data_IF_705199638191
#
_entry.id   IF_705199638191
#
_cell.length_a   1.000
_cell.length_b   1.000
_cell.length_c   1.000
_cell.angle_alpha   90.00
_cell.angle_beta   90.00
_cell.angle_gamma   90.00
#
_symmetry.space_group_name_H-M   'P 1'
#
loop_
_entity.id
_entity.type
_entity.pdbx_description
1 polymer ?
#
# COMPACT_ATOMS: atom_id res chain seq x y z
N UNK A 1 20.59 -23.70 -1.61
CA UNK A 1 20.79 -23.30 -0.55
C UNK A 1 19.37 -23.24 0.30
N UNK A 2 19.36 -24.23 1.09
CA UNK A 2 17.45 -23.72 1.25
C UNK A 2 17.60 -22.76 2.84
N UNK A 3 16.43 -21.89 2.22
CA UNK A 3 15.60 -21.23 3.72
C UNK A 3 15.66 -21.48 4.40
N UNK A 4 15.88 -20.51 5.22
CA UNK A 4 15.69 -20.51 7.00
C UNK A 4 16.02 -19.33 7.22
N UNK A 5 15.28 -18.35 6.82
CA UNK A 5 14.98 -17.01 7.40
C UNK A 5 14.20 -16.99 8.40
N UNK A 6 14.59 -17.50 9.51
CA UNK A 6 14.43 -18.43 10.70
C UNK A 6 13.15 -17.30 11.43
N UNK A 7 12.05 -17.86 11.32
CA UNK A 7 11.01 -17.30 12.53
C UNK A 7 11.96 -16.44 13.86
N UNK A 8 13.29 -17.39 14.38
CA UNK A 8 13.88 -16.93 15.27
C UNK A 8 14.52 -15.29 15.01
N UNK A 9 14.19 -14.43 13.93
CA UNK A 9 14.88 -13.20 13.70
C UNK A 9 13.85 -12.03 14.52
N UNK A 10 13.03 -12.34 14.94
CA UNK A 10 12.04 -11.20 15.71
C UNK A 10 11.02 -12.19 16.51
N UNK A 11 12.05 -12.39 17.76
CA UNK A 11 11.79 -12.93 18.87
C UNK A 11 10.30 -11.77 20.13
N UNK A 12 9.80 -12.73 20.60
CA UNK A 12 8.75 -11.85 21.40
C UNK A 12 9.80 -10.97 22.53
N UNK A 13 9.43 -9.58 22.70
CA UNK A 13 9.90 -8.85 23.59
C UNK A 13 9.27 -9.49 25.16
N UNK A 14 9.83 -8.52 26.44
CA UNK A 14 9.03 -8.90 27.49
C UNK A 14 8.41 -8.26 27.42
N UNK A 15 7.61 -7.30 26.95
CA UNK A 15 6.54 -6.77 26.39
C UNK A 15 5.31 -7.18 26.28
N UNK A 16 6.02 -7.81 24.92
CA UNK A 16 5.00 -8.55 24.12
C UNK A 16 4.15 -10.11 24.98
N UNK A 17 5.42 -10.62 25.49
CA UNK A 17 5.64 -11.72 26.33
C UNK A 17 3.99 -11.41 27.64
N UNK A 18 4.54 -10.25 28.54
CA UNK A 18 3.53 -9.84 29.28
C UNK A 18 2.16 -9.28 28.66
N UNK A 19 1.74 -8.79 27.77
CA UNK A 19 0.60 -8.70 26.90
C UNK A 19 0.07 -10.13 26.24
N UNK A 20 0.88 -10.85 25.70
CA UNK A 20 0.19 -12.50 26.09
C UNK A 20 -0.63 -12.61 27.01
N UNK A 21 0.09 -13.05 27.80
CA UNK A 21 -0.42 -13.24 29.51
C UNK A 21 -1.46 -12.43 29.56
N UNK A 22 -1.39 -11.49 29.56
CA UNK A 22 -2.65 -10.25 29.96
C UNK A 22 -3.93 -10.93 28.88
N UNK A 23 -3.66 -10.96 27.48
CA UNK A 23 -4.56 -10.74 26.54
C UNK A 23 -5.29 -12.72 26.67
N UNK A 24 -4.58 -13.26 27.42
CA UNK A 24 -5.10 -14.56 27.49
C UNK A 24 -6.20 -14.44 29.16
N UNK A 25 -5.51 -13.79 29.93
CA UNK A 25 -6.23 -13.46 31.03
C UNK A 25 -8.21 -12.42 31.03
N UNK A 26 -8.32 -11.89 29.71
CA UNK A 26 -9.22 -11.24 29.22
C UNK A 26 -10.27 -12.06 28.25
N UNK A 27 -10.51 -13.39 28.38
CA UNK A 27 -11.38 -14.22 27.27
C UNK A 27 -12.43 -13.11 26.56
N UNK A 28 -13.52 -11.92 27.17
CA UNK A 28 -13.40 -10.99 26.96
C UNK A 28 -13.44 -10.18 25.28
N UNK A 29 -11.98 -10.19 25.17
CA UNK A 29 -11.36 -9.82 24.29
C UNK A 29 -11.02 -10.71 22.83
N UNK A 30 -10.85 -11.71 23.26
CA UNK A 30 -10.14 -12.33 22.17
C UNK A 30 -11.05 -12.72 20.50
N UNK A 31 -12.25 -12.44 20.51
CA UNK A 31 -13.10 -12.59 19.40
C UNK A 31 -13.61 -11.49 19.02
N UNK A 32 -12.95 -9.88 19.44
CA UNK A 32 -13.23 -8.77 19.74
C UNK A 32 -12.54 -7.60 18.64
N UNK A 33 -12.55 -7.07 18.03
CA UNK A 33 -12.37 -5.69 17.53
C UNK A 33 -12.70 -4.33 18.49
N UNK A 34 -11.82 -3.96 18.86
CA UNK A 34 -12.23 -3.20 20.01
C UNK A 34 -12.70 -1.78 19.38
N UNK A 35 -13.78 -1.08 19.97
CA UNK A 35 -13.31 0.48 19.94
C UNK A 35 -12.51 1.43 20.39
N UNK A 36 -11.72 2.33 19.86
CA UNK A 36 -10.61 3.09 20.52
C UNK A 36 -10.78 3.64 22.28
N UNK A 37 -12.55 3.92 22.73
CA UNK A 37 -12.92 3.51 24.00
C UNK A 37 -12.78 2.35 24.95
N UNK A 38 -12.69 1.18 24.15
CA UNK A 38 -12.49 -0.34 24.87
C UNK A 38 -11.25 -0.05 25.24
N UNK A 39 -10.48 -0.03 23.90
CA UNK A 39 -8.89 -0.50 23.80
C UNK A 39 -8.65 0.95 25.32
N UNK A 40 -8.74 1.95 25.15
CA UNK A 40 -8.14 2.72 26.16
C UNK A 40 -8.84 2.37 27.71
N UNK A 41 -9.89 1.50 27.94
CA UNK A 41 -10.11 0.62 29.28
C UNK A 41 -9.70 0.08 29.20
N UNK A 42 -8.73 -1.32 28.42
CA UNK A 42 -7.87 -2.29 28.60
C UNK A 42 -7.12 -1.83 28.65
N UNK A 43 -6.31 -0.60 27.98
CA UNK A 43 -4.91 0.15 28.47
C UNK A 43 -4.58 0.67 30.04
N UNK A 44 -5.34 1.29 30.21
CA UNK A 44 -5.97 1.56 31.27
C UNK A 44 -5.90 0.52 32.69
N UNK A 45 -6.38 -0.65 32.69
CA UNK A 45 -6.58 -1.69 33.59
C UNK A 45 -5.55 -1.95 33.53
N UNK A 46 -4.44 -2.02 31.87
CA UNK A 46 -3.42 -3.56 32.41
C UNK A 46 -2.04 -2.42 32.74
N UNK A 47 -2.20 -0.58 33.19
CA UNK A 47 -1.13 -0.01 33.40
C UNK A 47 -1.75 0.51 34.88
N UNK A 48 -2.71 0.06 35.38
CA UNK A 48 -3.32 -0.11 36.54
C UNK A 48 -2.76 -1.10 37.48
N UNK A 49 -2.95 -2.57 36.63
CA UNK A 49 -2.91 -4.02 37.56
C UNK A 49 -1.85 -4.75 36.99
N UNK A 50 -1.19 -4.21 36.18
CA UNK A 50 0.53 -4.91 35.91
C UNK A 50 1.39 -4.39 35.66
N UNK A 51 1.87 -3.51 36.61
CA UNK A 51 2.81 -3.05 37.25
C UNK A 51 3.96 -3.84 37.47
N UNK A 52 5.25 -3.40 37.44
CA UNK A 52 5.87 -2.79 36.59
C UNK A 52 5.57 -3.33 34.77
N UNK A 53 5.61 -2.36 33.92
CA UNK A 53 5.66 -2.84 32.62
C UNK A 53 7.13 -3.02 32.15
N UNK A 54 7.73 -3.89 31.50
CA UNK A 54 9.01 -4.07 30.68
C UNK A 54 9.50 -2.51 30.11
N UNK A 55 10.50 -2.18 30.48
CA UNK A 55 10.65 -0.78 30.07
C UNK A 55 11.56 -1.49 28.26
N UNK A 56 11.42 -0.19 27.46
CA UNK A 56 11.63 -0.35 26.02
C UNK A 56 12.71 -1.37 25.89
N UNK A 57 14.07 -1.35 26.65
CA UNK A 57 15.23 -1.48 26.13
C UNK A 57 15.16 -3.11 25.50
N UNK A 58 14.46 -3.53 25.08
CA UNK A 58 14.18 -4.84 24.48
C UNK A 58 13.12 -4.04 23.06
N UNK A 59 12.27 -3.23 23.61
CA UNK A 59 10.92 -3.16 22.59
C UNK A 59 11.25 -2.23 21.40
N UNK A 60 10.38 -2.43 20.44
CA UNK A 60 10.44 -1.60 19.34
C UNK A 60 9.75 -0.20 19.67
N UNK A 61 10.34 1.12 20.05
CA UNK A 61 9.59 2.36 20.25
C UNK A 61 8.30 2.56 19.14
N UNK A 62 7.52 1.75 18.92
CA UNK A 62 6.00 1.82 18.40
C UNK A 62 5.46 3.27 19.10
N UNK A 63 4.72 3.82 18.41
CA UNK A 63 4.13 5.24 18.61
C UNK A 63 3.06 4.58 19.66
N UNK A 64 2.37 3.25 19.43
CA UNK A 64 1.93 2.66 20.85
C UNK A 64 2.54 1.77 21.67
N UNK A 65 3.81 1.64 21.69
CA UNK A 65 4.24 1.51 23.15
C UNK A 65 4.68 2.38 23.88
N UNK A 66 5.10 3.65 23.41
CA UNK A 66 5.39 4.96 23.76
C UNK A 66 4.12 5.22 24.43
N UNK A 67 2.98 5.55 23.72
CA UNK A 67 1.92 5.93 24.52
C UNK A 67 1.51 5.01 25.65
N UNK A 68 1.70 3.39 25.57
CA UNK A 68 1.89 2.58 26.50
C UNK A 68 2.47 2.73 27.84
N UNK A 69 3.90 3.08 27.75
CA UNK A 69 4.86 3.14 28.90
C UNK A 69 4.83 4.87 29.33
N UNK A 70 4.38 5.89 28.69
CA UNK A 70 4.02 7.62 28.81
C UNK A 70 3.00 7.02 29.90
N UNK A 71 1.75 6.76 29.71
CA UNK A 71 0.84 6.03 30.45
C UNK A 71 1.14 5.07 31.62
N UNK A 72 2.28 4.46 31.58
CA UNK A 72 2.27 3.76 32.93
C UNK A 72 3.21 4.89 33.58
N UNK A 73 4.30 5.83 33.27
CA UNK A 73 4.95 6.42 34.00
C UNK A 73 3.82 7.92 34.72
N UNK A 74 2.63 7.92 34.30
CA UNK A 74 2.11 9.19 34.81
C UNK A 74 1.38 8.25 36.03
N UNK A 75 1.96 9.43 36.98
CA UNK A 75 1.20 9.53 38.60
C UNK A 75 0.55 10.30 38.34
N UNK A 76 -0.63 9.65 38.96
CA UNK A 76 -2.15 9.56 38.66
C UNK A 76 -2.61 10.71 38.20
N UNK A 77 -3.33 11.10 36.80
CA UNK A 77 -4.30 11.85 36.63
C UNK A 77 -5.57 11.44 36.42
N UNK A 78 -6.24 11.67 36.72
CA UNK A 78 -7.75 11.50 36.83
C UNK A 78 -8.07 10.23 35.81
N UNK A 79 -8.79 8.76 36.14
CA UNK A 79 -8.97 8.21 35.36
C UNK A 79 -9.85 8.28 34.07
N UNK A 80 -10.76 9.07 34.24
CA UNK A 80 -11.65 9.80 33.34
C UNK A 80 -11.03 10.13 32.13
N UNK A 81 -9.74 11.07 32.57
CA UNK A 81 -9.22 12.27 31.50
C UNK A 81 -8.11 11.27 30.77
N UNK A 82 -7.59 10.78 31.41
CA UNK A 82 -6.16 10.01 31.18
C UNK A 82 -6.97 8.73 29.32
N UNK A 83 -8.37 8.33 30.12
CA UNK A 83 -8.82 7.16 29.50
C UNK A 83 -9.34 8.02 27.77
N UNK A 84 -9.80 9.55 28.30
CA UNK A 84 -10.31 10.67 27.32
C UNK A 84 -9.29 10.63 26.26
N UNK A 85 -7.84 11.17 26.48
CA UNK A 85 -7.25 11.36 25.96
C UNK A 85 -6.10 10.03 25.23
N UNK A 86 -6.43 9.08 25.59
CA UNK A 86 -6.35 7.71 25.25
C UNK A 86 -6.89 7.49 24.15
N UNK A 87 -8.18 7.23 24.15
CA UNK A 87 -9.02 6.89 23.09
C UNK A 87 -8.92 7.79 21.77
N UNK A 88 -8.70 9.61 22.13
CA UNK A 88 -8.60 10.36 20.47
C UNK A 88 -7.40 9.99 20.16
N UNK A 89 -6.36 9.39 20.85
CA UNK A 89 -5.25 8.51 19.82
C UNK A 89 -5.27 7.54 19.34
N UNK A 90 -6.12 7.12 19.70
CA UNK A 90 -6.63 5.11 19.16
C UNK A 90 -7.46 5.23 18.05
N UNK A 91 -8.43 6.27 18.13
CA UNK A 91 -9.11 6.64 16.57
C UNK A 91 -8.86 7.22 15.96
N UNK A 92 -7.39 8.12 15.72
CA UNK A 92 -7.09 8.73 14.25
C UNK A 92 -5.65 8.23 14.58
N UNK A 93 -4.71 8.24 13.96
CA UNK A 93 -3.90 7.83 14.07
C UNK A 93 -3.04 9.11 12.95
N UNK A 94 -2.78 10.25 13.88
CA UNK A 94 -2.44 11.38 13.39
C UNK A 94 -0.98 11.55 13.07
N UNK A 95 -0.52 12.21 12.08
CA UNK A 95 1.09 12.08 11.51
C UNK A 95 1.66 12.48 12.54
N UNK A 96 1.36 13.97 13.26
CA UNK A 96 2.04 14.84 14.27
C UNK A 96 2.44 13.54 15.64
N UNK A 97 1.70 12.34 16.11
CA UNK A 97 1.77 11.85 16.81
C UNK A 97 2.47 10.71 16.22
N UNK A 98 1.83 9.91 15.23
CA UNK A 98 2.78 8.35 14.79
C UNK A 98 4.20 8.33 13.75
N UNK A 99 4.40 9.72 13.63
CA UNK A 99 5.50 9.98 12.39
C UNK A 99 6.32 11.23 13.27
N UNK A 100 7.65 10.91 13.54
CA UNK A 100 8.35 11.91 14.14
C UNK A 100 8.22 12.92 12.76
N UNK A 101 8.68 14.34 13.40
CA UNK A 101 8.75 15.91 12.21
C UNK A 101 9.76 15.92 11.19
N UNK A 102 10.44 14.82 11.81
CA UNK A 102 12.05 14.81 11.19
C UNK A 102 11.89 13.57 10.17
N UNK A 103 10.46 12.73 9.99
CA UNK A 103 11.11 11.53 9.53
C UNK A 103 9.92 11.44 8.54
N UNK A 104 9.68 11.27 7.70
CA UNK A 104 8.86 11.16 6.43
C UNK A 104 8.16 9.72 6.02
N UNK A 105 8.43 8.60 6.97
CA UNK A 105 8.47 7.15 6.51
C UNK A 105 8.89 6.78 8.32
N UNK A 106 7.44 5.75 9.00
CA UNK A 106 8.31 5.02 9.65
C UNK A 106 8.15 3.82 9.91
N UNK A 107 8.81 2.56 9.96
CA UNK A 107 8.99 1.25 9.94
C UNK A 107 9.18 0.56 11.67
N UNK A 108 8.13 0.06 11.82
CA UNK A 108 7.55 -0.54 13.35
C UNK A 108 6.84 -2.04 13.09
N UNK A 109 7.41 -3.02 14.20
CA UNK A 109 6.80 -4.56 14.08
C UNK A 109 5.37 -4.34 14.85
N UNK A 110 4.57 -4.52 14.13
CA UNK A 110 3.19 -4.64 14.80
C UNK A 110 3.12 -5.79 16.58
N UNK A 111 2.67 -4.78 17.20
CA UNK A 111 2.72 -5.57 18.94
C UNK A 111 2.29 -6.47 19.20
N UNK A 112 2.42 -7.74 18.97
CA UNK A 112 1.20 -9.43 19.54
C UNK A 112 0.78 -8.68 20.53
N UNK A 113 -0.52 -9.57 20.90
CA UNK A 113 -1.67 -9.41 21.58
C UNK A 113 -1.71 -8.59 22.30
N UNK A 114 -1.16 -6.78 21.28
CA UNK A 114 -2.11 -5.73 21.53
C UNK A 114 -3.73 -6.37 20.86
N UNK A 115 -4.26 -6.33 21.92
CA UNK A 115 -5.93 -5.73 21.55
C UNK A 115 -6.51 -5.27 20.05
N UNK A 116 -6.57 -5.85 19.24
CA UNK A 116 -6.88 -4.59 17.63
C UNK A 116 -8.09 -3.56 18.25
N UNK A 117 -8.42 -3.17 17.74
CA UNK A 117 -8.84 -2.07 17.65
C UNK A 117 -9.33 -1.14 16.18
N UNK A 118 -10.04 -0.59 16.09
CA UNK A 118 -10.76 0.10 14.70
C UNK A 118 -10.15 1.14 14.86
N UNK A 119 -9.18 2.31 13.84
CA UNK A 119 -9.16 2.57 13.66
C UNK A 119 -8.67 3.22 11.90
N UNK A 120 -8.62 4.66 12.14
CA UNK A 120 -8.21 5.55 10.63
C UNK A 120 -6.78 6.28 11.06
N UNK A 121 -6.24 6.71 9.56
CA UNK A 121 -4.65 7.50 9.86
C UNK A 121 -4.91 8.31 8.94
N UNK A 122 -3.87 9.31 9.12
CA UNK A 122 -4.26 10.81 8.07
C UNK A 122 -3.39 10.35 6.97
N UNK A 123 -2.28 8.95 7.37
CA UNK A 123 -1.44 8.83 6.65
C UNK A 123 -1.26 7.23 5.81
N UNK A 124 -0.87 7.32 4.79
CA UNK A 124 -0.81 5.90 4.29
C UNK A 124 -0.01 4.71 5.02
N UNK A 125 -0.71 3.57 5.43
CA UNK A 125 -0.32 2.35 6.20
C UNK A 125 0.23 1.26 5.26
N UNK A 126 1.30 1.14 5.56
CA UNK A 126 1.90 -0.05 4.52
C UNK A 126 1.99 -1.50 5.57
N UNK A 127 1.27 -2.33 5.03
CA UNK A 127 1.55 -3.65 5.71
C UNK A 127 2.35 -5.08 4.96
N UNK A 128 3.47 -5.40 5.78
CA UNK A 128 4.17 -6.50 5.50
C UNK A 128 4.45 -7.60 6.23
N UNK A 129 3.98 -8.83 5.66
CA UNK A 129 3.82 -9.96 6.63
C UNK A 129 5.45 -10.65 6.39
N UNK A 130 5.92 -10.87 7.34
CA UNK A 130 7.31 -11.96 7.36
C UNK A 130 6.86 -12.92 8.16
N UNK A 131 6.02 -13.67 8.86
CA UNK A 131 5.52 -14.94 9.38
C UNK A 131 4.45 -14.91 9.66
N UNK A 132 3.56 -15.97 9.76
CA UNK A 132 1.98 -16.00 10.05
C UNK A 132 1.12 -15.76 9.04
N UNK A 133 0.28 -16.40 9.46
CA UNK A 133 -1.23 -15.55 9.04
C UNK A 133 -1.90 -14.33 9.77
N UNK A 134 -1.76 -13.49 8.93
CA UNK A 134 -2.27 -12.33 9.71
C UNK A 134 -3.47 -11.27 8.87
N UNK A 135 -4.06 -11.56 9.33
CA UNK A 135 -5.71 -10.87 8.85
C UNK A 135 -5.53 -9.37 9.26
N UNK A 136 -5.87 -8.58 8.18
CA UNK A 136 -6.22 -7.42 7.87
C UNK A 136 -7.68 -6.92 7.78
N UNK A 137 -8.34 -6.53 9.40
CA UNK A 137 -9.99 -6.35 9.04
C UNK A 137 -10.20 -4.79 8.46
N UNK A 138 -11.36 -4.53 7.31
CA UNK A 138 -11.73 -3.93 6.76
C UNK A 138 -13.78 -3.93 7.08
N UNK A 139 -14.28 -2.92 6.85
CA UNK A 139 -15.52 -2.74 6.76
C UNK A 139 -16.59 -4.15 6.24
N UNK A 140 -17.02 -5.13 6.48
CA UNK A 140 -17.03 -6.08 5.62
C UNK A 140 -16.50 -6.72 4.86
N UNK A 141 -15.41 -7.23 5.12
CA UNK A 141 -14.57 -7.72 4.42
C UNK A 141 -13.61 -8.03 5.75
N UNK A 142 -12.32 -8.67 5.50
CA UNK A 142 -10.54 -9.34 5.79
C UNK A 142 -10.22 -10.05 4.61
N UNK A 143 -8.65 -9.23 5.05
CA UNK A 143 -7.73 -9.72 3.60
C UNK A 143 -6.65 -10.72 4.93
N UNK A 144 -6.88 -11.98 4.67
CA UNK A 144 -5.59 -12.60 4.68
C UNK A 144 -4.82 -12.88 4.72
N UNK A 145 -3.81 -12.20 4.93
CA UNK A 145 -2.61 -11.44 4.55
C UNK A 145 -0.90 -12.84 4.93
N UNK A 146 -0.55 -13.67 4.22
CA UNK A 146 0.37 -14.81 4.08
C UNK A 146 1.87 -13.89 3.73
N UNK A 147 2.67 -15.05 4.27
CA UNK A 147 4.63 -14.43 4.17
C UNK A 147 4.18 -13.90 3.20
N UNK A 148 5.31 -12.62 2.60
CA UNK A 148 5.04 -11.77 1.22
C UNK A 148 3.95 -10.76 1.09
N UNK A 149 2.99 -11.36 1.45
CA UNK A 149 1.94 -9.86 0.94
C UNK A 149 1.92 -8.51 1.62
N UNK A 150 1.90 -7.93 0.91
CA UNK A 150 2.00 -6.57 1.08
C UNK A 150 0.81 -5.72 0.98
N UNK A 151 0.53 -5.14 2.01
CA UNK A 151 -1.13 -4.06 2.05
C UNK A 151 -0.50 -2.92 2.23
N UNK A 152 -1.11 -2.16 1.21
CA UNK A 152 -1.47 -0.48 1.65
C UNK A 152 -3.02 0.36 2.05
N UNK A 153 -2.96 0.55 2.93
CA UNK A 153 -4.09 1.31 2.93
C UNK A 153 -3.95 2.81 2.96
N UNK A 154 -5.06 3.26 2.55
CA UNK A 154 -4.92 4.71 2.45
C UNK A 154 -5.43 5.81 3.36
N UNK A 155 -4.83 7.12 3.64
CA UNK A 155 -5.48 7.79 4.56
C UNK A 155 -6.72 7.79 5.03
N UNK A 156 -7.51 7.75 6.00
CA UNK A 156 -8.91 7.79 6.21
C UNK A 156 -9.49 5.98 6.11
N UNK A 157 -8.83 5.11 5.85
CA UNK A 157 -9.82 3.66 5.70
C UNK A 157 -10.08 3.27 6.80
N UNK A 158 -10.65 2.97 7.36
CA UNK A 158 -11.40 2.21 8.71
C UNK A 158 -10.98 0.68 8.85
N UNK A 159 -9.77 0.80 9.53
CA UNK A 159 -9.19 -0.55 9.41
C UNK A 159 -8.95 -1.27 10.88
N UNK A 160 -8.29 -2.46 11.09
CA UNK A 160 -7.84 -2.59 12.48
C UNK A 160 -6.62 -4.32 11.93
N UNK A 161 -6.18 -4.80 12.51
CA UNK A 161 -4.95 -5.50 12.49
C UNK A 161 -4.80 -6.50 13.39
N UNK A 162 -5.46 -7.35 13.70
CA UNK A 162 -5.20 -8.58 15.15
C UNK A 162 -3.66 -9.41 15.27
N UNK A 163 -3.24 -8.68 15.92
CA UNK A 163 -1.78 -9.74 15.43
C UNK A 163 -1.90 -10.72 16.85
N UNK A 164 -2.25 -11.70 16.56
CA UNK A 164 -2.40 -12.73 17.73
C UNK A 164 -2.50 -14.17 17.25
N UNK A 165 -0.81 -14.14 17.46
CA UNK A 165 0.13 -15.92 17.31
C UNK A 165 1.32 -15.41 18.00
N UNK A 166 2.28 -16.34 18.44
CA UNK A 166 3.79 -16.77 18.55
C UNK A 166 4.80 -16.25 17.32
N UNK A 167 3.88 -16.62 16.00
CA UNK A 167 4.48 -16.83 14.70
C UNK A 167 4.56 -15.84 13.64
N UNK A 168 3.13 -15.08 14.61
CA UNK A 168 3.10 -13.79 13.30
C UNK A 168 3.88 -12.94 13.66
N UNK A 169 4.16 -12.32 12.43
CA UNK A 169 5.47 -11.14 12.40
C UNK A 169 4.85 -10.16 11.57
N UNK A 170 4.20 -9.29 11.57
CA UNK A 170 3.38 -7.89 10.77
C UNK A 170 4.54 -6.91 10.93
N UNK A 171 5.01 -6.15 10.12
CA UNK A 171 5.94 -4.68 9.57
C UNK A 171 4.93 -4.10 9.53
N UNK A 172 4.67 -3.21 9.88
CA UNK A 172 3.88 -1.28 9.19
C UNK A 172 4.22 -0.47 9.07
N UNK A 173 4.34 0.23 8.45
CA UNK A 173 5.22 1.61 7.99
C UNK A 173 4.07 2.61 7.79
N UNK A 174 3.80 3.75 8.44
CA UNK A 174 3.16 4.67 7.93
C UNK A 174 3.99 5.72 6.89
N UNK A 175 3.49 6.29 6.03
CA UNK A 175 4.17 6.98 4.93
C UNK A 175 3.25 7.99 4.96
N UNK A 176 3.82 9.59 4.99
CA UNK A 176 3.21 10.90 4.85
C UNK A 176 2.14 10.73 4.04
N UNK A 177 1.53 11.62 3.00
CA UNK A 177 0.99 10.99 2.06
C UNK A 177 1.12 11.93 0.95
N UNK A 178 1.97 13.07 1.33
CA UNK A 178 3.09 13.86 0.18
C UNK A 178 4.43 12.95 0.19
N UNK A 179 4.76 12.24 0.90
CA UNK A 179 6.08 11.43 0.58
C UNK A 179 5.39 10.22 -0.34
N UNK A 180 4.30 9.61 0.37
CA UNK A 180 4.04 8.60 -0.64
C UNK A 180 3.31 8.57 -2.28
N UNK A 181 3.12 10.04 -2.19
CA UNK A 181 3.02 10.59 -3.57
C UNK A 181 4.36 10.51 -4.28
N UNK A 182 5.02 11.29 -3.90
CA UNK A 182 6.35 10.97 -4.19
C UNK A 182 7.00 9.69 -4.67
N UNK A 183 7.14 8.99 -3.72
CA UNK A 183 7.64 7.66 -3.58
C UNK A 183 7.44 6.44 -4.00
N UNK A 184 5.61 6.72 -4.57
CA UNK A 184 4.60 5.37 -5.26
C UNK A 184 4.36 5.73 -6.25
N UNK A 185 3.70 7.35 -6.40
CA UNK A 185 2.98 7.68 -7.51
C UNK A 185 3.70 8.01 -8.71
N UNK A 186 5.04 8.68 -8.31
CA UNK A 186 6.40 8.50 -9.29
C UNK A 186 6.83 8.01 -9.91
N UNK A 187 6.64 6.41 -9.25
CA UNK A 187 6.99 5.12 -9.62
C UNK A 187 6.37 4.43 -10.89
N UNK A 188 5.14 5.17 -10.46
CA UNK A 188 3.66 4.39 -11.59
C UNK A 188 3.77 5.41 -13.09
N UNK A 189 4.44 5.23 -13.92
CA UNK A 189 4.11 5.96 -15.05
C UNK A 189 2.68 6.01 -15.52
N UNK A 190 2.85 6.99 -15.60
CA UNK A 190 1.47 7.95 -15.92
C UNK A 190 0.71 7.64 -17.08
N UNK A 191 1.58 6.77 -17.71
CA UNK A 191 0.69 6.10 -19.06
C UNK A 191 0.52 4.67 -18.50
N UNK A 192 0.25 3.83 -17.71
CA UNK A 192 -0.04 2.81 -16.79
C UNK A 192 -1.34 2.82 -16.82
N UNK A 193 -2.34 2.59 -17.16
CA UNK A 193 -3.96 2.06 -16.37
C UNK A 193 -3.81 1.76 -15.27
N UNK A 194 -2.58 0.57 -15.16
CA UNK A 194 -2.87 0.55 -13.09
C UNK A 194 -2.99 1.39 -12.37
N UNK A 195 -1.94 2.43 -12.76
CA UNK A 195 -1.54 3.80 -11.95
C UNK A 195 -2.97 4.71 -11.65
N UNK A 196 -3.87 4.51 -13.06
CA UNK A 196 -5.06 5.90 -12.42
C UNK A 196 -5.63 4.17 -11.58
N UNK A 197 -5.81 3.36 -11.87
CA UNK A 197 -6.76 2.42 -11.27
C UNK A 197 -6.10 2.11 -9.62
N UNK A 198 -4.83 2.10 -9.11
CA UNK A 198 -4.37 1.82 -8.15
C UNK A 198 -4.74 3.52 -7.08
N UNK A 199 -4.72 5.14 -7.69
CA UNK A 199 -5.37 5.81 -7.44
C UNK A 199 -6.56 6.64 -7.00
N UNK A 200 -7.63 5.34 -7.86
CA UNK A 200 -8.86 5.67 -7.56
C UNK A 200 -9.46 4.56 -6.44
N UNK A 201 -8.59 3.61 -6.46
CA UNK A 201 -8.61 3.01 -5.19
C UNK A 201 -8.70 3.00 -4.04
N UNK A 202 -7.11 4.40 -3.93
CA UNK A 202 -6.52 5.05 -2.72
C UNK A 202 -7.66 6.05 -2.61
N UNK A 203 -7.99 6.65 -3.98
CA UNK A 203 -8.82 8.19 -3.22
C UNK A 203 -10.39 8.16 -3.08
N UNK A 204 -10.95 7.27 -3.90
CA UNK A 204 -12.29 7.34 -3.31
C UNK A 204 -12.76 6.69 -1.88
N UNK A 205 -12.72 7.28 -0.92
CA UNK A 205 -13.39 7.55 0.16
C UNK A 205 -14.75 7.03 0.81
N UNK A 206 -14.36 6.02 0.21
CA UNK A 206 -15.21 4.30 1.40
C UNK A 206 -14.42 4.01 2.46
N UNK A 207 -15.30 3.79 3.01
CA UNK A 207 -14.48 2.60 3.85
C UNK A 207 -13.89 1.38 4.18
N UNK A 208 -12.94 1.27 3.12
CA UNK A 208 -12.10 0.55 2.97
C UNK A 208 -11.28 1.10 1.51
N UNK A 209 -10.08 1.21 1.40
CA UNK A 209 -9.54 2.02 0.29
C UNK A 209 -8.05 1.30 0.96
N UNK A 210 -8.09 0.32 0.29
CA UNK A 210 -6.27 -0.18 0.08
C UNK A 210 -6.03 -0.90 -1.01
N UNK A 211 -5.05 -1.58 -0.87
CA UNK A 211 -4.26 -2.51 -2.10
C UNK A 211 -3.55 -3.57 -1.60
N UNK A 212 -3.28 -4.73 -2.13
CA UNK A 212 -3.10 -5.67 -1.88
C UNK A 212 -2.79 -6.36 -2.61
N UNK A 213 -1.06 -6.21 -2.72
CA UNK A 213 -0.18 -7.58 -3.62
C UNK A 213 -0.29 -8.77 -2.92
N UNK A 214 -0.72 -9.64 -3.39
CA UNK A 214 -0.40 -11.02 -2.85
C UNK A 214 0.86 -11.87 -3.58
N UNK A 215 1.73 -11.59 -2.90
CA UNK A 215 3.24 -11.44 -3.52
C UNK A 215 3.56 -12.48 -2.42
N UNK A 216 4.67 -13.33 -3.31
CA UNK A 216 5.24 -14.67 -2.60
C UNK A 216 6.36 -13.96 -1.52
N UNK A 217 7.12 -14.23 -0.26
CA UNK A 217 7.87 -13.96 -0.19
C UNK A 217 9.31 -13.45 -0.64
N UNK A 218 9.68 -12.46 -0.83
CA UNK A 218 11.01 -12.06 -1.31
C UNK A 218 12.31 -11.27 -1.13
N UNK A 219 13.45 -12.03 -0.74
CA UNK A 219 14.23 -11.73 -0.63
C UNK A 219 15.10 -10.42 -0.19
N UNK A 220 14.34 -9.98 -1.88
CA UNK A 220 15.27 -8.43 -1.68
C UNK A 220 14.47 -7.24 -1.38
N UNK A 221 13.31 -7.90 -1.21
CA UNK A 221 12.14 -6.60 -0.88
C UNK A 221 12.36 -6.77 1.04
N UNK A 222 12.13 -8.02 1.46
CA UNK A 222 13.13 -8.15 2.86
C UNK A 222 14.26 -7.59 3.17
N UNK A 223 15.22 -7.43 2.48
CA UNK A 223 16.39 -6.90 2.69
C UNK A 223 16.88 -5.64 2.41
N UNK A 224 15.54 -4.71 1.74
CA UNK A 224 15.54 -3.38 1.47
C UNK A 224 14.53 -2.98 2.69
N UNK A 225 13.37 -3.85 3.41
CA UNK A 225 13.39 -3.60 4.85
C UNK A 225 13.83 -3.13 5.43
N UNK A 226 14.77 -4.17 6.12
CA UNK A 226 16.06 -4.48 6.81
C UNK A 226 16.59 -3.36 6.97
N UNK A 227 17.04 -2.74 5.68
CA UNK A 227 18.14 -1.57 5.35
C UNK A 227 17.22 -0.46 5.69
N UNK A 228 15.87 -0.45 5.89
CA UNK A 228 15.04 1.01 6.01
C UNK A 228 15.35 0.63 7.59
N UNK A 229 15.27 -0.60 8.36
CA UNK A 229 15.00 -0.56 9.87
C UNK A 229 16.20 -0.32 10.22
N UNK A 230 17.17 -0.92 9.75
CA UNK A 230 18.89 -0.40 10.17
C UNK A 230 18.77 1.53 10.13
N UNK A 231 18.53 1.65 9.24
CA UNK A 231 18.20 3.24 9.23
C UNK A 231 17.91 3.98 9.58
N UNK A 232 16.73 3.75 10.34
CA UNK A 232 16.08 4.58 11.35
C UNK A 232 15.64 4.25 12.47
N UNK A 233 16.88 3.38 13.20
CA UNK A 233 17.12 3.33 14.33
C UNK A 233 18.86 3.90 14.42
N UNK A 234 19.38 4.37 13.44
CA UNK A 234 21.08 5.23 13.34
C UNK A 234 20.29 6.59 13.13
N UNK A 235 20.81 8.18 13.87
CA UNK A 235 20.26 9.33 13.87
C UNK A 235 21.51 9.54 12.83
N UNK A 236 21.40 9.17 11.58
CA UNK A 236 22.45 9.57 10.50
C UNK A 236 21.94 10.94 9.54
N UNK A 237 22.87 11.49 9.36
CA UNK A 237 22.58 12.68 8.56
C UNK A 237 21.98 12.29 7.01
N UNK A 238 21.09 12.73 6.38
CA UNK A 238 20.62 12.46 5.28
C UNK A 238 19.62 10.99 5.35
N UNK A 239 19.50 10.52 6.59
CA UNK A 239 18.64 9.17 6.95
C UNK A 239 17.14 9.20 6.30
N UNK A 240 16.58 10.60 6.35
CA UNK A 240 15.22 10.67 5.58
C UNK A 240 15.03 10.19 3.99
N UNK A 241 16.29 10.98 3.39
CA UNK A 241 15.99 10.96 2.10
C UNK A 241 16.95 9.59 2.05
N UNK A 242 17.41 8.72 2.62
CA UNK A 242 17.82 7.15 2.75
C UNK A 242 16.65 6.49 2.57
N UNK A 243 16.14 6.17 3.49
CA UNK A 243 14.73 5.60 3.76
C UNK A 243 13.75 6.03 2.64
N UNK A 244 13.60 7.46 2.03
CA UNK A 244 12.61 7.37 1.05
C UNK A 244 13.29 6.84 -0.20
N UNK A 245 14.75 6.86 -0.31
CA UNK A 245 15.17 5.91 -1.56
C UNK A 245 14.85 4.20 -1.25
N UNK A 246 14.92 4.40 -0.70
CA UNK A 246 14.60 2.71 -0.15
C UNK A 246 13.47 2.23 -0.30
N UNK A 247 12.56 3.06 0.26
CA UNK A 247 10.98 3.06 -0.02
C UNK A 247 10.95 3.34 -1.66
N UNK A 248 11.34 4.06 -1.77
CA UNK A 248 10.94 3.90 -3.64
C UNK A 248 11.60 2.34 -4.31
N UNK A 249 12.90 1.92 -3.66
CA UNK A 249 13.07 0.90 -4.56
C UNK A 249 12.45 -0.19 -4.20
N UNK A 250 11.72 -0.62 -3.19
CA UNK A 250 10.98 -1.10 -2.51
C UNK A 250 9.68 -0.61 -3.62
N UNK A 251 9.02 -0.12 -3.59
CA UNK A 251 8.08 0.31 -4.16
C UNK A 251 8.33 -0.63 -5.93
N UNK A 252 9.08 -0.02 -6.37
CA UNK A 252 9.69 0.02 -7.96
C UNK A 252 9.94 -1.80 -8.01
N UNK A 253 10.11 -2.43 -6.78
CA UNK A 253 10.26 -3.77 -6.90
C UNK A 253 8.98 -4.56 -6.94
N UNK A 254 8.41 -4.21 -5.82
CA UNK A 254 6.96 -4.50 -5.71
C UNK A 254 6.25 -4.25 -6.63
N UNK A 255 6.17 -3.66 -7.65
CA UNK A 255 5.41 -3.14 -8.62
C UNK A 255 6.24 -3.93 -9.97
N UNK A 256 7.38 -3.67 -10.22
CA UNK A 256 7.95 -4.81 -11.45
C UNK A 256 7.54 -6.06 -11.03
N UNK A 257 7.52 -6.77 -10.16
CA UNK A 257 7.13 -8.39 -10.01
C UNK A 257 6.06 -8.72 -9.88
N UNK A 258 5.17 -7.99 -8.87
CA UNK A 258 3.78 -8.10 -8.75
C UNK A 258 2.65 -7.03 -8.57
N UNK A 259 3.32 -6.09 -9.71
CA UNK A 259 1.66 -5.14 -10.05
C UNK A 259 0.65 -6.04 -10.52
N UNK A 260 0.78 -7.22 -10.85
CA UNK A 260 -0.73 -8.03 -11.71
C UNK A 260 -1.24 -9.16 -10.68
N UNK A 261 -0.78 -9.18 -9.52
CA UNK A 261 -1.23 -9.59 -8.20
C UNK A 261 -1.82 -8.84 -7.54
N UNK A 262 -1.73 -7.54 -7.94
CA UNK A 262 -2.31 -6.08 -7.00
C UNK A 262 -4.18 -6.66 -6.83
N UNK A 263 -4.45 -7.03 -5.89
CA UNK A 263 -6.07 -6.97 -5.45
C UNK A 263 -6.85 -5.78 -4.53
N UNK A 264 -7.46 -5.74 -4.76
CA UNK A 264 -8.85 -4.53 -4.30
C UNK A 264 -9.65 -4.84 -3.05
N UNK A 265 -10.27 -4.20 -2.69
CA UNK A 265 -11.87 -4.17 -1.38
C UNK A 265 -12.87 -5.16 -2.31
N UNK A 266 -13.48 -5.57 -1.71
CA UNK A 266 -14.04 -6.92 -2.25
C UNK A 266 -15.86 -6.38 -1.74
N UNK A 267 -15.72 -5.35 -0.67
CA UNK A 267 -16.64 -5.29 -0.35
C UNK A 267 -16.65 -3.19 -0.65
N UNK A 268 -18.11 -2.69 -0.89
CA UNK A 268 -18.62 -1.46 -1.66
C UNK A 268 -19.01 -1.61 -2.79
N UNK A 269 -19.51 -1.23 -3.65
CA UNK A 269 -19.59 -0.82 -5.11
C UNK A 269 -18.51 -1.40 -5.89
N UNK A 270 -17.54 -1.90 -5.03
CA UNK A 270 -16.32 -1.84 -5.77
C UNK A 270 -16.03 -3.45 -6.57
N UNK A 271 -16.82 -4.62 -6.30
CA UNK A 271 -16.79 -5.74 -7.25
C UNK A 271 -16.21 -5.32 -8.54
N UNK A 272 -16.99 -4.53 -9.59
CA UNK A 272 -16.68 -4.08 -10.57
C UNK A 272 -15.25 -3.57 -11.08
N UNK A 273 -14.63 -3.08 -9.74
CA UNK A 273 -13.05 -2.70 -9.72
C UNK A 273 -12.00 -3.67 -9.94
N UNK A 274 -12.61 -4.95 -9.32
CA UNK A 274 -11.39 -6.06 -9.39
C UNK A 274 -11.32 -6.30 -11.25
N UNK A 275 -12.74 -6.76 -11.79
CA UNK A 275 -12.89 -7.00 -13.00
C UNK A 275 -11.86 -5.57 -14.24
N UNK A 276 -12.45 -4.74 -13.60
CA UNK A 276 -11.90 -3.64 -14.32
C UNK A 276 -9.94 -3.36 -13.98
N UNK A 277 -9.27 -4.22 -12.90
CA UNK A 277 -8.22 -4.43 -13.01
C UNK A 277 -7.45 -5.12 -14.68
N UNK A 278 -8.20 -6.50 -14.58
CA UNK A 278 -7.74 -7.37 -15.71
C UNK A 278 -8.29 -6.56 -16.69
N UNK A 279 -9.48 -5.71 -16.89
CA UNK A 279 -9.60 -4.82 -17.98
C UNK A 279 -8.51 -4.23 -19.00
N UNK A 280 -8.37 -3.12 -18.02
CA UNK A 280 -7.11 -2.37 -17.84
C UNK A 280 -6.01 -2.48 -18.21
N UNK A 281 -5.73 -3.83 -17.75
CA UNK A 281 -4.53 -4.73 -17.90
C UNK A 281 -4.51 -5.47 -19.49
N UNK A 282 -5.49 -5.55 -20.05
CA UNK A 282 -6.14 -6.55 -20.98
C UNK A 282 -6.40 -5.17 -22.33
N UNK A 283 -6.48 -3.93 -21.81
CA UNK A 283 -6.68 -2.53 -22.93
C UNK A 283 -5.14 -2.71 -23.45
N UNK A 284 -4.47 -2.26 -22.05
CA UNK A 284 -2.99 -1.87 -22.19
C UNK A 284 -1.99 -3.24 -22.94
N UNK A 285 -1.96 -4.39 -22.96
CA UNK A 285 -1.50 -5.16 -23.52
C UNK A 285 -2.15 -5.78 -24.78
N UNK A 286 -2.96 -5.15 -25.30
CA UNK A 286 -3.88 -5.29 -26.72
C UNK A 286 -3.73 -4.30 -27.44
N UNK A 287 -3.43 -2.70 -26.95
CA UNK A 287 -4.10 -1.59 -27.67
C UNK A 287 -3.61 -1.65 -28.95
N UNK A 288 -2.64 -2.07 -29.56
CA UNK A 288 -2.57 -1.95 -30.99
C UNK A 288 -3.75 -3.07 -31.69
N UNK A 289 -4.30 -3.92 -31.04
CA UNK A 289 -5.18 -4.21 -31.75
C UNK A 289 -6.66 -4.86 -31.43
N UNK A 290 -6.87 -4.82 -30.16
CA UNK A 290 -8.12 -4.70 -29.58
C UNK A 290 -9.12 -3.76 -30.03
N UNK A 291 -9.99 -4.24 -30.37
CA UNK A 291 -11.55 -2.86 -30.40
C UNK A 291 -12.59 -3.48 -29.55
N UNK A 292 -12.55 -2.15 -29.52
CA UNK A 292 -14.29 -1.76 -27.74
C UNK A 292 -15.59 -3.24 -28.15
N UNK A 293 -15.69 -3.59 -29.29
CA UNK A 293 -16.35 -4.81 -29.58
C UNK A 293 -15.77 -6.09 -28.65
N UNK A 294 -14.52 -6.29 -29.13
CA UNK A 294 -13.76 -7.27 -28.43
C UNK A 294 -13.85 -7.26 -27.52
N UNK A 295 -13.37 -6.13 -26.76
CA UNK A 295 -13.39 -5.88 -25.05
C UNK A 295 -14.58 -6.28 -24.31
N UNK A 296 -15.85 -5.66 -25.06
CA UNK A 296 -16.58 -5.86 -24.59
C UNK A 296 -17.32 -7.42 -24.17
N UNK A 297 -16.93 -8.19 -25.78
CA UNK A 297 -17.63 -9.47 -25.89
C UNK A 297 -16.76 -10.50 -24.85
N UNK A 298 -15.18 -10.07 -24.35
CA UNK A 298 -14.21 -10.60 -23.47
C UNK A 298 -14.72 -10.99 -21.81
N UNK A 299 -15.16 -9.66 -21.63
CA UNK A 299 -15.41 -8.96 -20.31
C UNK A 299 -17.34 -9.34 -20.31
N UNK A 300 -17.47 -9.67 -20.86
CA UNK A 300 -18.93 -10.06 -20.67
C UNK A 300 -20.07 -8.89 -20.70
N UNK A 301 -19.75 -7.25 -21.07
CA UNK A 301 -19.93 -6.21 -20.76
C UNK A 301 -20.72 -5.87 -22.44
N UNK A 302 -21.69 -4.46 -22.38
CA UNK A 302 -21.80 -3.98 -23.31
C UNK A 302 -20.76 -2.66 -23.79
N UNK A 303 -20.39 -2.60 -25.11
CA UNK A 303 -19.41 -1.02 -25.54
C UNK A 303 -19.80 -0.50 -24.86
N UNK A 304 -21.32 0.28 -24.30
CA UNK A 304 -21.68 1.20 -23.53
C UNK A 304 -21.03 0.97 -22.14
N UNK A 305 -21.01 0.02 -21.40
CA UNK A 305 -20.90 -0.04 -20.31
C UNK A 305 -19.40 -0.23 -20.44
N UNK A 306 -18.20 -0.87 -20.97
CA UNK A 306 -16.74 -0.62 -21.44
C UNK A 306 -16.43 1.07 -21.36
N UNK A 307 -17.27 1.74 -22.43
CA UNK A 307 -16.93 3.32 -22.93
C UNK A 307 -17.00 3.84 -21.34
N UNK A 308 -18.62 3.58 -20.72
CA UNK A 308 -18.70 4.10 -19.16
C UNK A 308 -17.67 3.85 -18.19
N UNK A 309 -17.16 2.65 -18.15
CA UNK A 309 -16.06 2.46 -17.24
C UNK A 309 -14.73 3.12 -17.42
N UNK A 310 -13.97 2.98 -19.05
CA UNK A 310 -13.14 3.56 -19.10
C UNK A 310 -12.83 5.03 -18.61
N UNK A 311 -14.24 5.86 -19.00
CA UNK A 311 -14.45 7.11 -18.69
C UNK A 311 -14.59 7.29 -17.76
N UNK A 312 -15.23 7.00 -16.46
CA UNK A 312 -15.64 7.09 -14.93
C UNK A 312 -14.14 6.70 -14.23
N UNK A 313 -12.70 5.74 -14.71
CA UNK A 313 -12.04 5.69 -14.17
C UNK A 313 -10.81 6.55 -14.58
N UNK A 314 -10.33 6.53 -16.18
CA UNK A 314 -9.55 7.47 -16.62
C UNK A 314 -9.91 9.00 -16.87
N UNK A 315 -10.97 9.03 -16.87
CA UNK A 315 -11.79 10.73 -17.57
C UNK A 315 -11.84 10.79 -18.95
N UNK A 316 -11.17 9.60 -19.66
CA UNK A 316 -10.83 9.63 -21.14
C UNK A 316 -11.65 8.84 -21.53
N UNK A 317 -12.53 8.94 -22.96
CA UNK A 317 -13.49 8.27 -23.67
C UNK A 317 -12.37 6.56 -24.27
N UNK A 318 -12.81 6.02 -24.27
CA UNK A 318 -12.12 4.40 -25.60
C UNK A 318 -11.12 5.26 -26.34
N UNK A 319 -11.41 5.99 -27.04
CA UNK A 319 -10.91 6.08 -28.71
C UNK A 319 -9.79 7.04 -28.38
N UNK A 320 -10.08 7.85 -27.01
CA UNK A 320 -8.73 8.80 -27.09
C UNK A 320 -8.05 7.80 -25.88
N UNK A 321 -8.15 7.46 -25.20
CA UNK A 321 -7.50 6.41 -24.26
C UNK A 321 -6.49 5.50 -25.36
N UNK A 322 -7.33 4.63 -26.08
CA UNK A 322 -6.25 3.75 -27.52
C UNK A 322 -5.57 4.49 -28.11
N UNK A 323 -5.69 5.86 -28.19
CA UNK A 323 -4.80 6.72 -29.15
C UNK A 323 -3.73 7.26 -27.94
N UNK A 324 -3.79 7.11 -27.17
CA UNK A 324 -2.35 7.95 -25.86
C UNK A 324 -1.72 6.45 -26.05
N UNK A 325 -2.59 5.34 -25.62
CA UNK A 325 -1.42 4.26 -25.43
C UNK A 325 -0.68 4.06 -26.70
N UNK A 326 -1.31 4.08 -27.69
CA UNK A 326 -0.37 3.84 -28.91
C UNK A 326 0.65 4.84 -28.93
N UNK A 327 0.58 6.32 -28.63
CA UNK A 327 1.30 7.25 -28.90
C UNK A 327 2.42 7.13 -28.17
N UNK A 328 2.04 6.79 -26.76
CA UNK A 328 2.90 6.57 -25.99
C UNK A 328 4.08 5.42 -26.20
N UNK A 329 2.92 4.29 -26.46
CA UNK A 329 4.41 3.13 -26.73
C UNK A 329 5.25 3.34 -28.33
N UNK A 330 4.60 4.46 -29.07
CA UNK A 330 5.05 4.57 -30.07
C UNK A 330 6.73 5.56 -29.75
N UNK A 331 6.41 6.75 -28.38
CA UNK A 331 7.46 7.36 -28.17
C UNK A 331 8.28 6.85 -27.43
N UNK A 332 8.31 5.40 -27.15
CA UNK A 332 8.69 4.88 -26.58
C UNK A 332 9.68 3.77 -27.34
N UNK A 333 9.24 3.40 -28.26
CA UNK A 333 10.24 2.74 -29.38
C UNK A 333 10.61 3.55 -30.12
N UNK A 334 10.47 4.53 -30.20
CA UNK A 334 11.30 5.83 -30.79
C UNK A 334 12.79 6.15 -30.34
N UNK A 335 12.49 6.02 -29.03
CA UNK A 335 13.44 6.33 -28.55
C UNK A 335 14.49 5.24 -27.67
N UNK A 336 14.13 4.10 -28.02
CA UNK A 336 14.46 2.97 -27.11
C UNK A 336 14.65 2.17 -28.48
N UNK A 337 14.77 2.25 -29.69
CA UNK A 337 14.51 1.38 -30.51
C UNK A 337 15.69 1.94 -31.77
N UNK A 338 16.10 0.74 -33.06
CA UNK A 338 16.47 1.10 -34.27
C UNK A 338 15.36 0.65 -35.50
N UNK A 339 14.18 0.44 -34.72
CA UNK A 339 12.92 0.16 -35.91
C UNK A 339 12.79 1.28 -36.97
N UNK A 340 12.71 0.95 -37.90
CA UNK A 340 11.96 1.61 -39.20
C UNK A 340 10.47 2.07 -38.38
N UNK A 341 10.00 3.20 -39.16
CA UNK A 341 9.06 4.00 -38.91
C UNK A 341 7.62 3.13 -39.37
N UNK A 342 7.96 2.19 -40.15
CA UNK A 342 7.07 1.37 -40.68
C UNK A 342 6.55 0.12 -39.45
N UNK A 343 7.69 -0.52 -39.14
CA UNK A 343 7.84 -0.70 -38.16
C UNK A 343 7.11 -0.30 -37.02
N UNK A 344 7.36 0.67 -36.77
CA UNK A 344 6.73 0.88 -35.05
C UNK A 344 5.02 1.25 -35.50
N UNK A 345 4.71 1.94 -36.89
CA UNK A 345 3.37 1.97 -36.89
C UNK A 345 2.70 0.66 -36.71
N UNK A 346 2.97 -0.31 -37.13
CA UNK A 346 2.50 -1.52 -37.15
C UNK A 346 2.66 -1.96 -35.73
N UNK A 347 4.15 -1.84 -35.15
CA UNK A 347 3.78 -2.47 -34.05
C UNK A 347 2.73 -1.50 -32.63
N UNK A 348 2.39 -0.24 -32.75
CA UNK A 348 1.02 0.13 -32.18
C UNK A 348 -0.14 0.21 -32.99
N UNK A 349 -0.28 -0.19 -33.80
CA UNK A 349 -1.76 -0.83 -34.84
C UNK A 349 -2.42 0.04 -35.99
N UNK A 350 -0.99 1.02 -36.14
CA UNK A 350 -1.55 1.63 -37.57
C UNK A 350 -1.27 0.73 -38.70
N UNK A 351 -2.14 0.25 -39.89
CA UNK A 351 -2.06 0.39 -41.59
C UNK A 351 -1.41 0.71 -41.83
N UNK A 352 -0.79 1.94 -41.77
CA UNK A 352 0.13 2.41 -42.90
C UNK A 352 0.72 3.81 -41.88
N UNK A 353 2.02 4.05 -42.60
CA UNK A 353 2.61 5.01 -42.20
C UNK A 353 1.95 6.51 -42.15
N UNK A 354 1.63 7.11 -42.98
CA UNK A 354 0.95 8.26 -43.24
C UNK A 354 -0.45 8.63 -42.08
N UNK A 355 -1.09 7.24 -42.11
CA UNK A 355 -2.23 7.22 -40.30
C UNK A 355 -1.31 7.92 -39.27
N UNK A 356 -0.34 6.94 -38.92
CA UNK A 356 0.44 6.99 -37.58
C UNK A 356 1.06 8.55 -37.77
N UNK A 357 1.53 9.30 -38.60
CA UNK A 357 2.81 10.11 -38.53
C UNK A 357 1.51 11.29 -38.22
N UNK A 358 0.09 11.54 -39.13
CA UNK A 358 -0.67 12.68 -38.67
C UNK A 358 -1.38 12.22 -36.81
N UNK A 359 -1.24 10.99 -36.80
CA UNK A 359 -1.85 10.82 -35.63
C UNK A 359 -0.73 11.46 -33.95
N UNK A 360 0.04 10.53 -34.66
CA UNK A 360 1.43 11.27 -33.47
C UNK A 360 1.70 12.57 -33.58
N UNK A 361 1.93 13.46 -35.19
CA UNK A 361 1.99 14.72 -35.04
C UNK A 361 1.04 15.33 -34.09
N UNK A 362 -0.60 15.19 -34.45
CA UNK A 362 -1.31 15.64 -33.47
C UNK A 362 -1.13 15.60 -32.01
N UNK A 363 -0.91 14.56 -31.36
CA UNK A 363 -0.46 14.47 -30.50
C UNK A 363 1.09 14.77 -29.54
N UNK A 364 1.77 14.98 -29.77
CA UNK A 364 3.00 15.65 -29.80
C UNK A 364 3.12 16.64 -30.24
N UNK A 365 2.65 17.37 -30.81
CA UNK A 365 3.01 18.26 -31.67
C UNK A 365 4.44 18.60 -32.25
N UNK A 366 5.04 17.11 -33.04
CA UNK A 366 6.07 17.22 -33.71
C UNK A 366 5.97 15.42 -34.45
N UNK A 367 6.63 15.51 -35.19
CA UNK A 367 6.79 14.87 -36.37
C UNK A 367 7.45 13.11 -35.49
N UNK A 368 7.07 12.01 -35.34
CA UNK A 368 7.98 10.54 -35.47
C UNK A 368 9.56 10.98 -35.61
N UNK A 369 9.80 11.62 -36.49
CA UNK A 369 11.18 11.36 -36.92
C UNK A 369 12.08 12.83 -36.06
N UNK A 370 11.10 13.90 -35.98
CA UNK A 370 12.17 14.77 -35.69
C UNK A 370 12.27 14.54 -33.54
N UNK A 371 11.18 13.90 -33.64
CA UNK A 371 10.73 12.97 -31.69
C UNK A 371 11.92 12.16 -31.37
N UNK A 372 12.43 11.15 -32.48
CA UNK A 372 13.67 10.55 -32.41
C UNK A 372 14.88 11.35 -32.30
N UNK A 373 15.03 12.06 -33.16
CA UNK A 373 16.11 13.03 -33.27
C UNK A 373 16.79 14.01 -31.84
N UNK A 374 15.43 14.35 -31.19
CA UNK A 374 15.63 15.01 -29.90
C UNK A 374 15.98 14.27 -28.87
N UNK A 375 15.64 12.87 -28.79
CA UNK A 375 16.33 12.09 -27.82
C UNK A 375 17.67 11.42 -28.18
N UNK A 376 18.24 11.47 -28.88
CA UNK A 376 19.56 10.75 -29.47
C UNK A 376 20.59 11.98 -28.92
#
# INVERSE_FOLDING_TARGET
MEDNINVCAYPMTDLEKQLKRCFFSRPDLRDKILTPEELSAYILWLVTTQRPLPTAGNAMETPIARILLSAADTTPPAPTALKKALAACFSEQDESRYLPEKKDISLDRMMRYMPAHWHTSDSFELYYVFSGECPIHFPGETVVCHPGSVLIAAPGALHATPCYGDDRVLMTSLVRASTFERVFWNQLNSQNLMSVFFRQALHQGGSAAYLWFDAPRDRELEDLLTCMEQELSQELPYSSQMVNTLMSAFFLLLLRRYEQTAQLPRTGDLHWKREFSALFQYIQEHAATASLPEIAARFHYSERQISRIVKMCTGMNYAHLITKLRMEKAALLLKQSSLTMDEIAAAVGYSGVSSFYRAFEQYYSCSPGSYRKTNL
#
